data_IF_577164463076
#
_entry.id   IF_577164463076
#
_cell.length_a   1.000
_cell.length_b   1.000
_cell.length_c   1.000
_cell.angle_alpha   90.00
_cell.angle_beta   90.00
_cell.angle_gamma   90.00
#
_symmetry.space_group_name_H-M   'P 1'
#
loop_
_entity.id
_entity.type
_entity.pdbx_description
1 polymer ?
#
# COMPACT_ATOMS: atom_id res chain seq x y z
N UNK A 1 -28.61 -9.75 9.87
CA UNK A 1 -27.21 -10.60 10.44
C UNK A 1 -26.89 -11.54 9.55
N UNK A 2 -25.47 -10.95 9.17
CA UNK A 2 -24.34 -12.09 8.47
C UNK A 2 -24.47 -13.40 9.49
N UNK A 3 -25.08 -14.20 9.70
CA UNK A 3 -24.80 -14.91 10.73
C UNK A 3 -24.34 -16.22 10.14
N UNK A 4 -23.34 -16.54 9.42
CA UNK A 4 -23.25 -17.81 8.57
C UNK A 4 -23.19 -18.70 9.14
N UNK A 5 -23.31 -19.29 10.26
CA UNK A 5 -23.28 -20.57 11.09
C UNK A 5 -24.42 -20.72 11.08
N UNK A 6 -25.82 -19.77 11.36
CA UNK A 6 -27.38 -20.16 11.80
C UNK A 6 -27.70 -19.95 9.95
N UNK A 7 -27.39 -18.90 9.04
CA UNK A 7 -28.16 -19.59 7.92
C UNK A 7 -27.45 -20.41 7.08
N UNK A 8 -27.01 -20.83 6.86
CA UNK A 8 -26.28 -22.48 6.05
C UNK A 8 -27.01 -23.28 6.06
N UNK A 9 -27.06 -23.50 7.51
CA UNK A 9 -27.72 -24.91 8.19
C UNK A 9 -29.06 -24.86 7.49
N UNK A 10 -29.85 -23.50 7.56
CA UNK A 10 -31.29 -23.09 7.21
C UNK A 10 -31.42 -23.33 5.65
N UNK A 11 -30.59 -22.78 4.88
CA UNK A 11 -30.47 -22.81 3.42
C UNK A 11 -30.41 -24.04 3.02
N UNK A 12 -29.77 -25.34 3.86
CA UNK A 12 -29.42 -26.72 3.50
C UNK A 12 -30.38 -27.15 3.93
N UNK A 13 -31.33 -27.05 4.66
CA UNK A 13 -32.22 -27.71 4.95
C UNK A 13 -33.96 -27.07 3.67
N UNK A 14 -33.67 -26.07 3.28
CA UNK A 14 -34.21 -25.64 1.98
C UNK A 14 -33.86 -26.23 1.27
N UNK A 15 -32.66 -26.46 0.99
CA UNK A 15 -32.15 -26.99 -0.63
C UNK A 15 -32.63 -28.55 -0.57
N UNK A 16 -32.36 -29.50 0.30
CA UNK A 16 -32.97 -30.86 0.82
C UNK A 16 -34.71 -30.73 0.44
N UNK A 17 -35.29 -29.96 0.36
CA UNK A 17 -36.77 -29.92 -0.57
C UNK A 17 -37.09 -29.35 -1.40
N UNK A 18 -35.75 -29.30 -1.92
CA UNK A 18 -36.20 -28.39 -3.35
C UNK A 18 -37.20 -28.54 -4.54
N UNK A 19 -37.18 -29.80 -4.53
CA UNK A 19 -38.24 -30.48 -5.44
C UNK A 19 -39.90 -30.26 -4.93
N UNK A 20 -39.93 -30.14 -3.78
CA UNK A 20 -41.53 -29.29 -3.03
C UNK A 20 -41.38 -27.64 -3.10
N UNK A 21 -40.60 -27.28 -3.57
CA UNK A 21 -40.64 -25.78 -3.36
C UNK A 21 -40.74 -24.87 -4.70
N UNK A 22 -41.34 -24.17 -4.80
CA UNK A 22 -41.54 -23.19 -5.83
C UNK A 22 -40.75 -22.40 -6.43
N UNK A 23 -40.57 -22.28 -7.57
CA UNK A 23 -39.23 -21.70 -8.29
C UNK A 23 -38.48 -20.64 -7.89
N UNK A 24 -39.16 -19.88 -7.99
CA UNK A 24 -38.64 -18.43 -6.83
C UNK A 24 -37.90 -18.70 -6.01
N UNK A 25 -38.43 -19.47 -4.88
CA UNK A 25 -37.59 -19.75 -3.45
C UNK A 25 -36.28 -20.50 -3.76
N UNK A 26 -36.53 -21.58 -4.78
CA UNK A 26 -35.57 -22.51 -4.93
C UNK A 26 -34.21 -21.69 -5.51
N UNK A 27 -34.64 -20.80 -6.42
CA UNK A 27 -33.35 -19.82 -6.63
C UNK A 27 -32.82 -18.66 -6.01
N UNK A 28 -33.83 -18.61 -4.96
CA UNK A 28 -33.64 -17.74 -4.15
C UNK A 28 -32.64 -18.49 -2.89
N UNK A 29 -32.66 -19.49 -2.82
CA UNK A 29 -32.20 -20.51 -1.95
C UNK A 29 -30.59 -21.15 -2.25
N UNK A 30 -30.56 -21.76 -4.07
CA UNK A 30 -29.73 -21.39 -4.61
C UNK A 30 -28.36 -20.52 -4.31
N UNK A 31 -29.14 -19.08 -4.40
CA UNK A 31 -28.54 -17.36 -4.63
C UNK A 31 -27.25 -17.47 -3.21
N UNK A 32 -28.20 -17.78 -2.08
CA UNK A 32 -27.83 -17.30 -0.94
C UNK A 32 -26.72 -18.50 -0.57
N UNK A 33 -26.58 -19.54 -0.84
CA UNK A 33 -25.95 -20.65 -0.62
C UNK A 33 -24.65 -20.42 -1.29
N UNK A 34 -24.70 -20.06 -2.65
CA UNK A 34 -23.79 -19.71 -3.57
C UNK A 34 -22.91 -17.90 -2.61
N UNK A 35 -23.75 -16.90 -1.95
CA UNK A 35 -23.40 -16.19 -1.57
C UNK A 35 -22.72 -16.16 -0.03
N UNK A 36 -23.09 -17.33 0.75
CA UNK A 36 -22.60 -17.90 2.06
C UNK A 36 -21.48 -18.63 1.95
N UNK A 37 -21.57 -19.48 1.05
CA UNK A 37 -20.38 -20.59 1.02
C UNK A 37 -19.19 -20.25 0.90
N UNK A 38 -18.83 -19.32 0.02
CA UNK A 38 -17.05 -18.42 0.23
C UNK A 38 -16.67 -17.22 1.47
N UNK A 39 -17.84 -17.22 1.68
CA UNK A 39 -17.80 -16.36 3.03
C UNK A 39 -16.51 -16.96 4.42
N UNK A 40 -15.16 -16.62 4.31
CA UNK A 40 -14.92 -16.92 5.30
C UNK A 40 -14.81 -16.07 6.81
N UNK A 41 -14.62 -16.39 7.35
CA UNK A 41 -14.48 -15.87 8.75
C UNK A 41 -13.40 -14.54 9.11
N UNK A 42 -13.53 -13.55 9.81
CA UNK A 42 -12.41 -12.75 9.71
C UNK A 42 -11.93 -12.41 8.53
N UNK A 43 -12.49 -12.58 7.40
CA UNK A 43 -12.19 -11.98 5.60
C UNK A 43 -12.31 -10.66 5.52
N UNK A 44 -11.49 -10.18 4.78
CA UNK A 44 -12.17 -8.30 4.17
C UNK A 44 -13.40 -8.86 3.43
N UNK A 45 -13.86 -9.58 2.73
CA UNK A 45 -15.48 -9.43 2.46
C UNK A 45 -16.24 -9.57 3.64
N UNK A 46 -16.53 -10.55 4.55
CA UNK A 46 -16.59 -10.41 5.57
C UNK A 46 -17.40 -8.53 6.34
N UNK A 47 -15.65 -8.14 6.50
CA UNK A 47 -15.96 -6.72 7.03
C UNK A 47 -16.85 -5.87 6.32
N UNK A 48 -16.21 -6.38 5.04
CA UNK A 48 -17.09 -4.94 3.87
C UNK A 48 -18.86 -5.20 4.24
N UNK A 49 -19.25 -6.36 4.15
CA UNK A 49 -20.84 -6.91 4.44
C UNK A 49 -20.98 -6.41 5.46
N UNK A 50 -20.46 -6.34 7.01
CA UNK A 50 -20.77 -5.80 8.39
C UNK A 50 -20.31 -3.78 8.04
N UNK A 51 -19.84 -2.94 7.19
CA UNK A 51 -19.22 -2.43 7.37
C UNK A 51 -21.15 -1.79 6.11
N UNK A 52 -21.29 -2.29 5.16
CA UNK A 52 -22.58 -1.98 4.32
C UNK A 52 -23.71 -2.30 5.28
N UNK A 53 -23.97 -2.99 6.48
CA UNK A 53 -25.23 -3.00 7.34
C UNK A 53 -25.19 -2.28 8.01
N UNK A 54 -23.63 -1.63 8.45
CA UNK A 54 -23.82 -0.31 9.54
C UNK A 54 -23.92 1.01 8.69
N UNK A 55 -23.85 0.94 7.59
CA UNK A 55 -24.44 2.05 6.69
C UNK A 55 -25.80 1.69 6.42
N UNK A 56 -26.40 0.69 6.43
CA UNK A 56 -27.84 0.91 6.38
C UNK A 56 -28.52 1.01 7.60
N UNK A 57 -27.75 0.92 8.34
CA UNK A 57 -28.24 1.21 9.92
C UNK A 57 -28.24 2.65 10.16
N UNK A 58 -27.06 3.51 10.12
CA UNK A 58 -26.94 4.61 10.06
C UNK A 58 -28.03 5.72 9.43
N UNK A 59 -28.10 5.27 8.05
CA UNK A 59 -29.38 5.81 7.03
C UNK A 59 -30.42 5.40 7.47
N UNK A 60 -31.03 4.71 8.22
CA UNK A 60 -32.37 4.49 8.95
C UNK A 60 -32.22 5.57 10.38
N UNK A 61 -31.05 6.43 10.75
CA UNK A 61 -31.49 6.49 12.00
C UNK A 61 -31.24 5.98 12.86
N UNK A 62 -30.31 4.75 12.91
CA UNK A 62 -30.46 3.41 13.78
C UNK A 62 -28.82 3.56 14.47
N UNK A 63 -28.72 4.72 15.38
CA UNK A 63 -27.61 4.93 15.76
C UNK A 63 -27.29 4.06 17.52
N UNK A 64 -27.96 3.13 17.45
CA UNK A 64 -28.14 2.54 19.00
C UNK A 64 -26.44 1.45 19.07
N UNK A 65 -27.15 1.23 20.68
CA UNK A 65 -26.13 0.78 21.46
C UNK A 65 -25.33 -1.06 20.24
N UNK A 66 -26.66 -1.64 19.81
CA UNK A 66 -25.78 -2.55 18.64
C UNK A 66 -25.08 -2.09 17.35
N UNK A 67 -25.58 -0.91 17.12
CA UNK A 67 -24.75 -0.55 15.78
C UNK A 67 -22.60 -0.25 16.06
N UNK A 68 -23.25 0.47 17.75
CA UNK A 68 -21.88 0.94 18.09
C UNK A 68 -20.89 -0.76 18.20
N UNK A 69 -21.49 -1.85 18.91
CA UNK A 69 -20.64 -2.53 18.79
C UNK A 69 -20.31 -3.54 18.05
N UNK A 70 -21.23 -3.47 16.84
CA UNK A 70 -20.67 -3.86 15.42
C UNK A 70 -19.17 -3.53 14.95
N UNK A 71 -19.58 -1.94 14.75
CA UNK A 71 -18.12 -0.90 14.86
C UNK A 71 -17.18 -1.50 15.72
N UNK A 72 -17.22 -1.49 16.91
CA UNK A 72 -16.41 -1.89 17.76
C UNK A 72 -15.85 -3.62 17.43
N UNK A 73 -16.82 -4.56 16.66
CA UNK A 73 -16.14 -5.57 16.06
C UNK A 73 -15.30 -5.70 14.74
N UNK A 74 -16.04 -4.77 14.30
CA UNK A 74 -15.22 -4.65 12.95
C UNK A 74 -14.07 -4.09 12.76
N UNK A 75 -13.39 -3.07 14.17
CA UNK A 75 -12.35 -2.24 14.58
C UNK A 75 -11.41 -3.40 14.78
N UNK A 76 -11.83 -4.08 15.55
CA UNK A 76 -11.53 -5.86 15.79
C UNK A 76 -11.14 -6.62 14.99
N UNK A 77 -11.74 -6.69 14.21
CA UNK A 77 -11.57 -8.02 12.86
C UNK A 77 -10.39 -7.44 12.29
N UNK A 78 -10.29 -5.69 12.09
CA UNK A 78 -9.31 -5.02 11.34
C UNK A 78 -7.94 -4.91 11.57
N UNK A 79 -7.91 -4.73 13.09
CA UNK A 79 -6.64 -4.64 13.58
C UNK A 79 -5.80 -6.05 13.31
N UNK A 80 -6.67 -7.32 13.46
CA UNK A 80 -6.56 -8.51 13.52
C UNK A 80 -5.66 -8.97 12.01
N UNK A 81 -6.35 -8.19 10.92
CA UNK A 81 -5.64 -8.36 9.71
C UNK A 81 -4.36 -7.62 9.65
N UNK A 82 -4.47 -6.38 10.05
CA UNK A 82 -3.19 -5.58 10.06
C UNK A 82 -2.23 -6.52 10.80
N UNK A 83 -2.60 -6.93 12.17
CA UNK A 83 -1.63 -7.95 13.21
C UNK A 83 -0.71 -8.73 11.87
N UNK A 84 -1.68 -9.26 11.66
CA UNK A 84 -1.25 -10.88 10.47
C UNK A 84 -0.22 -10.09 9.48
N UNK A 85 -1.25 -9.01 8.75
CA UNK A 85 -0.14 -8.80 7.97
C UNK A 85 1.02 -7.81 7.95
N UNK A 86 1.44 -7.39 9.29
CA UNK A 86 2.37 -7.11 9.57
C UNK A 86 3.44 -8.13 10.51
N UNK A 87 2.97 -9.60 10.91
CA UNK A 87 3.63 -10.38 11.11
C UNK A 87 3.97 -11.15 9.92
N UNK A 88 3.25 -10.84 8.75
CA UNK A 88 3.65 -12.01 7.16
C UNK A 88 4.76 -10.98 6.74
N UNK A 89 4.81 -9.69 7.15
CA UNK A 89 5.79 -8.48 6.14
C UNK A 89 6.99 -8.65 6.86
N UNK A 90 7.09 -8.98 8.42
CA UNK A 90 8.49 -8.92 9.29
C UNK A 90 9.06 -10.71 8.72
N UNK A 91 8.35 -11.63 8.42
CA UNK A 91 8.83 -13.04 8.29
C UNK A 91 9.36 -13.02 6.80
N UNK A 92 8.44 -11.99 6.28
CA UNK A 92 9.61 -11.91 4.49
C UNK A 92 10.82 -11.07 4.64
N UNK A 93 11.31 -9.82 5.44
CA UNK A 93 11.96 -9.37 5.83
C UNK A 93 13.53 -10.49 6.47
N UNK A 94 12.83 -11.23 7.40
CA UNK A 94 13.89 -12.43 7.95
C UNK A 94 14.11 -13.45 6.86
N UNK A 95 13.66 -13.69 5.99
CA UNK A 95 13.91 -14.60 4.97
C UNK A 95 14.82 -14.18 3.77
N UNK A 96 14.90 -13.18 3.91
CA UNK A 96 15.94 -12.10 2.84
C UNK A 96 17.46 -12.38 3.16
N UNK A 97 18.14 -13.23 4.60
CA UNK A 97 19.10 -13.07 4.94
C UNK A 97 20.27 -13.55 3.90
N UNK A 98 20.49 -13.66 2.57
CA UNK A 98 20.66 -13.94 1.39
C UNK A 98 21.38 -12.97 0.38
N UNK A 99 20.32 -12.19 0.43
CA UNK A 99 20.33 -10.94 -0.85
C UNK A 99 20.95 -9.58 -0.21
N UNK A 100 21.43 -8.83 -0.36
CA UNK A 100 22.00 -7.34 0.08
C UNK A 100 20.72 -6.55 -0.70
N UNK A 101 19.75 -6.70 -0.61
CA UNK A 101 18.29 -5.61 -0.92
C UNK A 101 17.49 -5.39 0.00
N UNK A 102 18.78 -3.42 0.28
CA UNK A 102 17.54 -3.22 0.91
C UNK A 102 16.08 -2.81 0.77
N UNK A 103 14.86 -2.82 1.78
CA UNK A 103 14.16 -3.10 1.50
C UNK A 103 13.62 -1.52 2.68
N UNK A 104 14.09 -0.85 3.06
CA UNK A 104 14.10 0.94 3.78
C UNK A 104 14.92 1.58 3.17
N UNK A 105 14.32 2.75 2.95
CA UNK A 105 15.29 4.05 2.92
C UNK A 105 16.08 4.31 3.93
N UNK A 106 16.98 4.99 4.23
CA UNK A 106 18.20 5.08 4.51
C UNK A 106 17.64 6.31 5.37
N UNK A 107 17.46 6.73 6.56
CA UNK A 107 17.07 7.29 7.52
C UNK A 107 18.12 8.48 7.23
N UNK A 108 19.39 8.85 7.14
CA UNK A 108 20.50 9.88 7.15
C UNK A 108 21.40 9.29 5.87
N UNK A 109 21.59 10.75 5.13
CA UNK A 109 22.05 10.78 3.94
C UNK A 109 23.58 10.21 4.36
N UNK A 110 23.75 9.33 4.62
CA UNK A 110 25.37 8.72 5.15
C UNK A 110 25.91 8.20 3.87
N UNK A 111 26.69 7.62 3.28
CA UNK A 111 27.17 6.71 2.67
C UNK A 111 27.64 5.37 3.16
N UNK A 112 26.10 4.67 2.97
CA UNK A 112 25.68 3.30 3.71
C UNK A 112 26.69 2.25 3.01
N UNK A 113 27.70 1.98 3.56
CA UNK A 113 29.68 1.17 3.52
C UNK A 113 29.50 -0.17 3.06
N UNK A 114 28.30 -0.29 2.14
CA UNK A 114 27.86 -1.34 1.46
C UNK A 114 29.28 -1.44 -0.64
N UNK A 115 29.84 -2.50 -0.11
CA UNK A 115 30.57 -2.51 -1.51
C UNK A 115 29.44 -3.44 -2.43
N UNK A 116 28.51 -2.99 -3.14
CA UNK A 116 27.94 -3.73 -4.40
C UNK A 116 28.64 -4.18 -5.47
N UNK A 117 28.37 -5.03 -6.17
CA UNK A 117 29.22 -5.63 -7.42
C UNK A 117 29.37 -4.73 -8.51
N UNK A 118 28.94 -3.08 -8.54
CA UNK A 118 28.98 -2.27 -9.26
C UNK A 118 28.45 -2.25 -10.52
N UNK A 119 27.66 -3.09 -10.78
CA UNK A 119 26.55 -3.88 -11.63
C UNK A 119 25.33 -2.53 -12.15
N UNK A 120 25.73 -1.50 -12.42
CA UNK A 120 25.00 -0.54 -12.65
C UNK A 120 24.29 -1.05 -14.32
N UNK A 121 22.80 -1.03 -14.38
CA UNK A 121 23.02 -1.16 -15.96
C UNK A 121 22.92 0.35 -16.62
N UNK A 122 23.84 -0.22 -17.67
CA UNK A 122 24.57 0.76 -18.50
C UNK A 122 22.83 1.63 -19.23
N UNK A 123 22.26 1.83 -18.48
CA UNK A 123 20.56 2.92 -19.30
C UNK A 123 21.76 3.51 -20.68
N UNK A 124 21.26 3.41 -21.83
CA UNK A 124 21.57 4.16 -23.18
C UNK A 124 20.82 5.38 -22.86
N UNK A 125 21.01 6.35 -22.53
CA UNK A 125 20.38 7.31 -22.67
C UNK A 125 21.12 8.11 -23.66
N UNK A 126 20.50 8.12 -24.75
CA UNK A 126 21.18 8.44 -26.19
C UNK A 126 21.86 9.60 -26.59
N UNK A 127 22.22 10.48 -27.32
CA UNK A 127 22.84 11.27 -27.57
C UNK A 127 21.65 12.66 -27.16
N UNK A 128 21.24 12.53 -26.35
CA UNK A 128 20.64 14.09 -25.74
C UNK A 128 21.54 14.28 -25.26
N UNK A 129 21.75 15.74 -24.69
CA UNK A 129 23.11 15.80 -23.87
C UNK A 129 22.89 16.17 -22.68
N UNK A 130 23.16 15.21 -21.98
CA UNK A 130 22.94 14.95 -20.59
C UNK A 130 23.23 15.52 -20.06
N UNK A 131 22.67 16.77 -18.92
CA UNK A 131 23.43 17.72 -17.67
C UNK A 131 24.99 17.53 -17.43
N UNK A 132 24.63 16.11 -17.23
CA UNK A 132 26.04 15.72 -16.85
C UNK A 132 27.76 15.66 -17.79
N UNK A 133 26.89 15.74 -19.29
CA UNK A 133 28.23 15.40 -20.51
C UNK A 133 28.27 16.99 -21.22
N UNK A 134 27.82 18.10 -20.90
CA UNK A 134 28.14 19.48 -21.48
C UNK A 134 29.78 19.61 -21.37
N UNK A 135 29.90 20.27 -22.80
CA UNK A 135 31.27 20.66 -23.19
C UNK A 135 31.06 21.62 -22.12
N UNK A 136 32.68 21.95 -21.35
CA UNK A 136 33.12 22.98 -20.32
C UNK A 136 32.97 24.09 -20.56
N UNK A 137 32.74 24.69 -22.07
CA UNK A 137 32.43 25.82 -22.43
C UNK A 137 30.52 26.04 -21.98
N UNK A 138 30.19 25.06 -22.78
CA UNK A 138 28.39 25.47 -22.81
C UNK A 138 28.29 25.28 -21.03
N UNK A 139 28.96 24.44 -20.29
CA UNK A 139 28.54 24.33 -18.50
C UNK A 139 28.83 25.75 -18.29
N UNK A 140 29.89 26.13 -18.81
CA UNK A 140 30.67 27.71 -17.78
C UNK A 140 29.24 28.47 -18.59
N UNK A 141 29.17 28.65 -19.56
CA UNK A 141 27.67 29.49 -20.62
C UNK A 141 26.60 29.23 -19.46
N UNK A 142 26.25 28.12 -19.32
CA UNK A 142 24.93 27.91 -18.74
C UNK A 142 24.79 28.19 -16.99
N UNK A 143 26.04 28.00 -16.34
CA UNK A 143 26.24 28.58 -14.97
C UNK A 143 25.92 29.87 -15.18
N UNK A 144 26.65 30.55 -15.98
CA UNK A 144 26.45 32.05 -15.98
C UNK A 144 25.10 32.81 -16.13
N UNK A 145 24.21 31.86 -16.43
CA UNK A 145 22.92 32.16 -17.49
C UNK A 145 22.32 32.26 -15.89
N UNK A 146 22.37 30.82 -15.25
CA UNK A 146 21.93 30.24 -13.86
C UNK A 146 22.27 31.28 -12.74
N UNK A 147 23.58 31.94 -12.60
CA UNK A 147 23.94 32.74 -11.88
C UNK A 147 23.11 34.32 -12.05
N UNK A 148 22.59 34.60 -13.21
CA UNK A 148 22.05 35.96 -13.48
C UNK A 148 20.80 35.88 -13.11
N UNK A 149 19.75 35.02 -13.60
CA UNK A 149 18.53 35.10 -12.96
C UNK A 149 18.39 34.43 -11.69
N UNK A 150 19.15 34.03 -10.72
CA UNK A 150 19.25 33.72 -9.15
C UNK A 150 19.01 34.78 -8.31
N UNK A 151 18.08 34.90 -7.71
CA UNK A 151 17.97 35.52 -6.18
C UNK A 151 19.43 36.05 -5.55
N UNK A 152 19.80 36.98 -4.74
CA UNK A 152 21.00 37.11 -4.03
C UNK A 152 21.47 35.94 -3.28
N UNK A 153 20.60 35.97 -2.28
CA UNK A 153 20.70 34.74 -1.75
C UNK A 153 21.76 33.41 -1.57
N UNK A 154 21.19 32.95 -3.01
CA UNK A 154 21.89 31.41 -3.00
C UNK A 154 23.09 31.93 -3.63
N UNK A 155 23.49 33.28 -3.87
CA UNK A 155 25.03 33.04 -4.55
C UNK A 155 26.24 32.95 -3.10
N UNK A 156 25.72 33.01 -1.63
CA UNK A 156 26.83 33.32 -0.49
C UNK A 156 26.42 31.65 -0.54
N UNK A 157 25.11 31.02 -0.71
CA UNK A 157 25.29 29.15 -0.36
C UNK A 157 26.03 28.70 -1.51
N UNK A 158 26.38 28.40 -3.00
CA UNK A 158 27.05 28.11 -4.07
C UNK A 158 28.52 28.80 -3.83
N UNK A 159 29.03 29.77 -3.48
CA UNK A 159 30.28 30.11 -3.12
C UNK A 159 30.61 29.24 -1.70
N UNK A 160 30.27 29.33 -0.86
CA UNK A 160 30.65 28.33 0.37
C UNK A 160 30.57 26.82 -0.78
N UNK A 161 29.87 26.59 -1.04
CA UNK A 161 30.35 24.83 -1.86
C UNK A 161 31.39 24.95 -2.78
N UNK A 162 31.45 25.88 -3.33
CA UNK A 162 32.46 25.50 -4.29
C UNK A 162 34.17 25.83 -3.55
N UNK A 163 34.03 26.52 -2.50
CA UNK A 163 35.51 27.00 -1.76
C UNK A 163 35.74 25.64 -0.84
N UNK A 164 34.57 24.60 -0.36
CA UNK A 164 34.63 23.23 0.20
C UNK A 164 35.30 22.51 -0.77
N UNK A 165 34.40 22.59 -2.00
CA UNK A 165 35.16 21.02 -3.36
C UNK A 165 36.75 21.23 -4.01
N UNK A 166 37.14 23.09 -3.57
CA UNK A 166 38.32 23.54 -4.72
C UNK A 166 39.13 23.43 -2.82
N UNK A 167 38.87 22.87 -1.41
CA UNK A 167 39.83 22.52 -0.28
C UNK A 167 39.67 20.97 -0.62
N UNK A 168 38.50 20.30 -1.30
CA UNK A 168 38.92 18.86 -0.79
C UNK A 168 38.90 18.29 -2.18
N UNK A 169 39.21 18.88 -3.23
CA UNK A 169 40.72 18.45 -4.17
C UNK A 169 41.55 18.50 -4.32
N UNK A 170 42.45 18.76 -3.04
CA UNK A 170 43.64 19.00 -2.71
C UNK A 170 44.21 17.78 -1.95
#
# INVERSE_FOLDING_TARGET
>A
MLDKEHCLPLVDKLLEREAELPRRYRMLAQLMAADLKPLKTDSLDEIARLMDEIERRLKLYQAGEKVRKQEDEVIAKLDKLIKKLEEQQQQMQQSASGSSRSSSPAQDSAPLGGYGPGRVDKKFIGNKSGWGNLPPKEREAALQQITKDLPAHYREVIEGYFRKLANTNR
#
